data_IF_430302331440
#
_entry.id   IF_430302331440
#
_cell.length_a   1.000
_cell.length_b   1.000
_cell.length_c   1.000
_cell.angle_alpha   90.00
_cell.angle_beta   90.00
_cell.angle_gamma   90.00
#
_symmetry.space_group_name_H-M   'P 1'
#
loop_
_entity.id
_entity.type
_entity.pdbx_description
1 polymer ?
#
# COMPACT_ATOMS: atom_id res chain seq x y z
N UNK A 1 15.45 -26.10 2.99
CA UNK A 1 14.89 -26.12 3.92
C UNK A 1 15.15 -24.68 4.42
N UNK A 2 14.08 -23.62 4.39
CA UNK A 2 14.01 -22.70 5.20
C UNK A 2 13.34 -22.42 6.03
N UNK A 3 14.97 -21.90 6.78
CA UNK A 3 14.42 -21.96 8.51
C UNK A 3 13.39 -20.75 8.85
N UNK A 4 12.26 -21.45 9.87
CA UNK A 4 11.53 -20.81 9.82
C UNK A 4 11.18 -19.44 10.00
N UNK A 5 10.89 -18.55 9.16
CA UNK A 5 10.63 -17.15 9.22
C UNK A 5 9.86 -16.66 10.23
N UNK A 6 10.72 -15.83 11.01
CA UNK A 6 9.94 -15.75 12.45
C UNK A 6 9.20 -13.77 12.38
N UNK A 7 9.43 -13.30 13.02
CA UNK A 7 8.08 -12.19 13.28
C UNK A 7 9.01 -11.29 12.57
N UNK A 8 7.67 -10.81 12.02
CA UNK A 8 7.67 -9.16 10.76
C UNK A 8 7.03 -8.32 11.47
N UNK A 9 7.88 -6.68 11.60
CA UNK A 9 6.87 -5.74 11.99
C UNK A 9 6.42 -5.08 10.86
N UNK A 10 5.49 -4.59 10.80
CA UNK A 10 5.04 -3.56 9.65
C UNK A 10 4.73 -2.44 9.87
N UNK A 11 5.54 -1.11 10.30
CA UNK A 11 5.03 0.43 10.49
C UNK A 11 4.56 0.85 8.91
N UNK A 12 2.96 0.80 9.19
CA UNK A 12 2.02 1.53 8.21
C UNK A 12 1.20 2.39 8.78
N UNK A 13 0.12 3.27 7.86
CA UNK A 13 -0.80 4.07 8.52
C UNK A 13 -1.73 3.76 7.18
N UNK A 14 -2.75 4.14 7.40
CA UNK A 14 -3.73 4.21 6.85
C UNK A 14 -4.74 5.39 7.75
N UNK A 15 -5.02 6.68 6.81
CA UNK A 15 -5.79 8.16 7.12
C UNK A 15 -6.55 8.37 6.02
N UNK A 16 -7.66 8.96 6.26
CA UNK A 16 -8.65 10.09 4.68
C UNK A 16 -7.19 10.89 3.77
N UNK A 17 -6.36 11.21 4.37
CA UNK A 17 -5.55 12.17 3.58
C UNK A 17 -4.35 10.91 2.93
N UNK A 18 -3.90 10.11 3.46
CA UNK A 18 -3.20 9.13 2.42
C UNK A 18 -3.73 7.92 1.97
N UNK A 19 -5.04 7.54 2.56
CA UNK A 19 -5.74 6.34 2.15
C UNK A 19 -5.51 5.25 2.69
N UNK A 20 -5.88 3.90 1.90
CA UNK A 20 -5.73 3.25 2.35
C UNK A 20 -4.29 2.02 2.12
N UNK A 21 -4.21 2.63 1.01
CA UNK A 21 -3.10 2.26 -0.37
C UNK A 21 -1.62 1.71 0.25
N UNK A 22 -1.19 2.22 1.51
CA UNK A 22 0.19 1.91 2.30
C UNK A 22 -0.12 0.32 2.68
N UNK A 23 -1.02 0.40 3.69
CA UNK A 23 -1.41 -0.60 4.40
C UNK A 23 -2.12 -1.93 3.42
N UNK A 24 -2.72 -1.55 2.45
CA UNK A 24 -3.15 -2.55 1.67
C UNK A 24 -2.31 -3.40 1.10
N UNK A 25 -1.17 -2.78 0.13
CA UNK A 25 0.20 -3.36 -0.42
C UNK A 25 0.96 -4.43 0.57
N UNK A 26 1.28 -3.20 1.90
CA UNK A 26 1.52 -4.49 3.15
C UNK A 26 0.84 -6.12 2.93
N UNK A 27 -0.54 -5.58 3.78
CA UNK A 27 -0.98 -6.71 3.40
C UNK A 27 -0.84 -7.90 2.50
N UNK A 28 -0.08 -7.52 0.74
CA UNK A 28 0.33 -8.38 0.64
C UNK A 28 2.03 -9.62 0.80
N UNK A 29 2.18 -8.41 0.93
CA UNK A 29 3.80 -8.63 1.80
C UNK A 29 3.38 -9.72 3.05
N UNK A 30 2.48 -9.11 3.81
CA UNK A 30 2.09 -9.89 5.39
C UNK A 30 1.46 -11.51 4.71
N UNK A 31 1.01 -11.15 3.67
CA UNK A 31 0.32 -12.87 3.46
C UNK A 31 1.38 -13.36 3.09
N UNK A 32 2.32 -12.90 2.20
CA UNK A 32 3.51 -13.85 1.90
C UNK A 32 4.02 -14.29 2.97
N UNK A 33 4.65 -14.00 3.93
CA UNK A 33 5.53 -14.03 4.92
C UNK A 33 4.54 -15.21 5.93
N UNK A 34 3.20 -15.14 5.88
CA UNK A 34 2.44 -15.55 6.58
C UNK A 34 2.63 -17.12 5.86
N UNK A 35 2.73 -17.70 4.84
CA UNK A 35 2.42 -18.74 3.93
C UNK A 35 3.64 -19.42 3.98
N UNK A 36 4.57 -17.93 3.92
CA UNK A 36 6.37 -19.48 4.67
C UNK A 36 6.30 -19.66 6.34
N UNK A 37 5.42 -19.70 6.54
CA UNK A 37 5.51 -19.73 8.47
C UNK A 37 5.65 -18.59 9.03
N UNK A 38 5.58 -17.86 8.83
CA UNK A 38 5.63 -15.82 9.67
C UNK A 38 4.73 -15.46 10.12
N UNK A 39 5.43 -15.01 11.18
CA UNK A 39 4.19 -14.08 12.35
C UNK A 39 4.23 -12.59 11.50
N UNK A 40 3.59 -11.71 11.49
CA UNK A 40 3.00 -10.81 11.19
C UNK A 40 2.53 -9.73 12.22
N UNK A 41 3.00 -8.74 12.72
CA UNK A 41 2.59 -7.73 13.23
C UNK A 41 2.37 -6.00 12.59
N UNK A 42 0.71 -5.74 12.10
CA UNK A 42 1.38 -4.30 12.22
C UNK A 42 1.48 -3.22 13.04
N UNK A 43 2.34 -2.55 13.12
CA UNK A 43 2.24 -1.16 13.76
C UNK A 43 1.80 -0.12 13.60
N UNK A 44 0.38 0.67 13.43
CA UNK A 44 0.07 1.44 13.29
C UNK A 44 -0.53 2.69 14.17
N UNK A 45 -0.32 3.88 13.90
CA UNK A 45 -0.34 5.35 14.62
C UNK A 45 -2.20 5.65 14.66
N UNK A 46 -2.30 5.59 12.54
CA UNK A 46 -3.42 5.49 12.40
C UNK A 46 -4.22 4.40 11.27
N UNK A 47 -5.09 3.90 11.63
CA UNK A 47 -5.59 2.63 10.90
C UNK A 47 -7.09 2.92 11.24
N UNK A 48 -7.80 3.25 10.06
CA UNK A 48 -9.40 3.28 9.92
C UNK A 48 -10.26 1.64 10.83
N UNK A 49 -11.43 1.68 11.59
CA UNK A 49 -11.35 0.43 12.23
C UNK A 49 -11.73 -0.57 11.55
N UNK A 50 -12.80 -0.85 10.40
CA UNK A 50 -13.13 -1.24 9.28
C UNK A 50 -11.93 -2.13 8.70
N UNK A 51 -10.66 -1.45 8.13
CA UNK A 51 -9.03 -1.90 8.21
C UNK A 51 -8.67 -2.45 9.01
N UNK A 52 -8.79 -2.13 10.49
CA UNK A 52 -8.42 -3.03 11.11
C UNK A 52 -8.66 -4.30 11.54
N UNK A 53 -10.34 -4.12 11.82
CA UNK A 53 -11.21 -5.31 11.71
C UNK A 53 -10.77 -6.34 10.80
N UNK A 54 -10.42 -5.71 9.39
CA UNK A 54 -10.30 -7.11 7.94
C UNK A 54 -8.29 -7.41 8.43
N UNK A 55 -7.64 -6.84 9.04
CA UNK A 55 -6.19 -7.20 9.70
C UNK A 55 -6.38 -8.35 10.36
N UNK A 56 -7.36 -8.30 11.96
CA UNK A 56 -7.67 -9.07 12.55
C UNK A 56 -8.41 -10.29 11.61
N UNK A 57 -9.36 -10.62 11.20
CA UNK A 57 -10.07 -11.51 10.68
C UNK A 57 -8.97 -12.22 10.03
N UNK A 58 -7.92 -11.46 9.30
CA UNK A 58 -7.36 -12.11 8.24
C UNK A 58 -5.51 -12.86 9.33
N UNK A 59 -6.14 -12.69 10.92
CA UNK A 59 -4.95 -13.35 11.53
C UNK A 59 -4.09 -12.35 11.75
N UNK A 60 -3.74 -11.12 11.76
CA UNK A 60 -2.80 -10.47 11.23
C UNK A 60 -2.74 -9.56 12.88
N UNK A 61 -1.72 -9.70 13.48
CA UNK A 61 -1.88 -8.82 14.97
C UNK A 61 -1.56 -7.56 14.58
N UNK A 62 -2.56 -6.41 15.46
CA UNK A 62 -2.59 -5.01 14.71
C UNK A 62 -2.35 -4.11 16.46
N UNK A 63 -0.82 -3.23 16.51
CA UNK A 63 -0.37 -2.87 17.81
C UNK A 63 -0.60 -1.19 17.40
N UNK A 64 -1.24 -0.58 18.12
CA UNK A 64 -0.78 0.80 18.16
C UNK A 64 -0.07 1.67 18.60
N UNK A 65 0.95 2.17 17.57
CA UNK A 65 1.78 3.21 17.82
C UNK A 65 1.54 4.87 18.51
N UNK A 66 2.08 5.09 19.45
CA UNK A 66 1.73 6.41 19.42
C UNK A 66 2.72 7.66 19.08
N UNK A 67 1.97 8.59 18.66
CA UNK A 67 3.00 10.02 17.93
C UNK A 67 2.57 10.03 16.12
N UNK A 68 2.76 11.16 15.54
CA UNK A 68 2.83 11.01 14.10
C UNK A 68 4.05 10.23 13.45
N UNK A 69 4.10 9.63 12.36
CA UNK A 69 4.41 9.19 11.38
C UNK A 69 5.80 10.10 11.42
N UNK A 70 6.65 8.95 11.68
CA UNK A 70 8.03 9.67 11.24
C UNK A 70 8.88 10.39 12.63
N UNK A 71 8.17 10.56 13.60
CA UNK A 71 8.34 11.26 14.96
C UNK A 71 9.01 10.24 15.76
N UNK A 72 9.83 11.35 16.48
CA UNK A 72 10.43 10.98 17.54
C UNK A 72 10.17 9.59 19.13
N UNK A 73 8.15 9.54 18.57
CA UNK A 73 7.84 8.73 19.91
C UNK A 73 7.71 7.72 19.24
N UNK A 74 7.38 7.99 17.82
CA UNK A 74 6.94 6.51 17.13
C UNK A 74 8.16 5.75 16.80
N UNK A 75 9.52 6.26 16.19
CA UNK A 75 10.38 5.74 16.42
C UNK A 75 10.82 4.78 17.58
N UNK A 76 10.51 5.28 19.03
CA UNK A 76 11.18 4.53 19.65
C UNK A 76 10.16 3.26 20.01
N UNK A 77 8.75 3.71 19.67
CA UNK A 77 7.47 2.42 20.22
C UNK A 77 7.69 1.22 19.17
N UNK A 78 7.98 1.51 17.48
CA UNK A 78 8.17 0.91 16.80
C UNK A 78 9.46 0.28 16.45
N UNK A 79 10.64 0.84 17.22
CA UNK A 79 11.87 0.02 17.60
C UNK A 79 11.79 -1.03 18.77
N UNK A 80 10.90 -0.81 19.98
CA UNK A 80 10.67 -1.08 21.08
C UNK A 80 9.65 -2.69 21.04
N UNK A 81 9.06 -2.46 20.03
CA UNK A 81 7.74 -3.52 19.46
C UNK A 81 8.33 -4.12 18.64
N UNK A 82 9.71 -4.15 17.66
CA UNK A 82 10.39 -5.08 16.78
C UNK A 82 11.37 -5.69 18.03
N UNK A 83 11.74 -5.00 19.02
CA UNK A 83 13.24 -5.60 20.34
C UNK A 83 12.17 -6.32 20.53
N UNK A 84 10.60 -6.37 20.98
CA UNK A 84 10.03 -7.12 22.31
C UNK A 84 9.60 -8.63 21.38
N UNK A 85 9.50 -8.51 20.13
CA UNK A 85 9.45 -9.43 19.25
C UNK A 85 10.32 -10.29 19.10
N UNK A 86 11.29 -9.54 19.33
CA UNK A 86 12.26 -10.48 18.60
C UNK A 86 12.55 -10.48 17.08
N UNK A 87 11.55 -9.63 16.06
CA UNK A 87 11.79 -9.08 14.85
C UNK A 87 12.81 -9.63 13.57
N UNK A 88 12.59 -10.49 13.30
CA UNK A 88 14.15 -10.49 11.92
C UNK A 88 13.63 -10.18 10.99
N UNK A 89 12.41 -8.53 10.73
CA UNK A 89 12.64 -7.87 9.76
C UNK A 89 11.50 -6.96 10.03
N UNK A 90 11.89 -5.72 9.79
CA UNK A 90 10.84 -4.45 10.23
C UNK A 90 10.41 -3.76 8.36
N UNK A 91 9.59 -3.68 8.23
CA UNK A 91 8.78 -2.98 6.74
C UNK A 91 8.64 -1.49 7.51
N UNK A 92 8.87 -0.57 6.86
CA UNK A 92 9.04 0.80 6.80
C UNK A 92 7.99 1.27 5.60
N UNK A 93 6.61 1.64 5.28
CA UNK A 93 5.49 1.95 4.42
C UNK A 93 5.06 3.38 4.88
N UNK A 94 5.77 3.95 3.88
CA UNK A 94 5.10 5.92 4.50
C UNK A 94 6.15 6.85 4.24
N UNK A 95 5.62 7.76 4.20
CA UNK A 95 6.48 9.09 3.46
C UNK A 95 7.16 9.77 4.58
N UNK A 96 6.54 9.31 5.88
CA UNK A 96 7.37 10.08 7.11
C UNK A 96 8.60 9.22 7.26
N UNK A 97 8.88 8.36 7.33
CA UNK A 97 10.15 7.76 7.24
C UNK A 97 11.56 8.31 6.45
N UNK A 98 12.02 9.16 6.84
CA UNK A 98 13.41 10.26 6.54
C UNK A 98 14.69 8.99 6.71
N UNK A 99 15.57 9.46 6.30
CA UNK A 99 17.10 9.14 6.58
C UNK A 99 17.50 8.56 8.07
N UNK A 100 17.18 9.44 8.63
CA UNK A 100 17.29 9.59 10.40
C UNK A 100 16.56 8.31 11.08
N UNK A 101 15.28 8.48 10.54
CA UNK A 101 14.54 7.05 11.09
C UNK A 101 15.08 5.53 11.15
N UNK A 102 14.79 6.00 9.81
CA UNK A 102 16.26 4.37 8.70
C UNK A 102 16.78 3.84 9.57
N UNK A 103 17.83 4.94 10.10
CA UNK A 103 18.82 4.60 10.99
C UNK A 103 18.77 4.16 12.16
N UNK A 104 17.48 5.15 12.71
CA UNK A 104 17.37 4.78 14.08
C UNK A 104 16.47 3.29 14.79
N UNK A 105 15.70 3.05 13.41
CA UNK A 105 14.73 2.13 13.39
C UNK A 105 15.42 0.89 13.29
N UNK A 106 16.35 0.62 13.17
CA UNK A 106 17.72 -0.57 13.26
C UNK A 106 17.48 -1.36 14.84
N UNK A 107 17.39 -2.60 14.47
CA UNK A 107 17.80 -3.60 15.31
C UNK A 107 18.64 -4.66 15.03
N UNK A 108 19.31 -5.02 15.87
CA UNK A 108 20.15 -5.96 15.51
C UNK A 108 19.88 -7.08 15.25
N UNK A 109 20.11 -7.76 14.44
CA UNK A 109 19.90 -8.93 13.70
C UNK A 109 18.61 -8.98 12.92
N UNK A 110 17.69 -7.65 12.84
CA UNK A 110 16.70 -7.49 12.21
C UNK A 110 16.95 -6.97 10.31
N UNK A 111 16.37 -7.47 9.52
CA UNK A 111 16.97 -6.42 7.82
C UNK A 111 15.78 -5.17 8.04
N UNK A 112 15.99 -4.15 7.72
CA UNK A 112 14.88 -3.05 7.13
C UNK A 112 14.53 -3.41 5.61
N UNK A 113 13.66 -3.44 5.40
CA UNK A 113 12.67 -2.89 4.08
C UNK A 113 11.89 -1.68 4.22
N UNK A 114 12.32 -0.82 3.18
CA UNK A 114 11.47 0.57 3.05
C UNK A 114 10.75 0.02 1.51
N UNK A 115 9.43 0.58 2.03
CA UNK A 115 8.20 0.46 0.59
C UNK A 115 8.69 1.96 0.23
N UNK A 116 8.89 2.26 -1.18
CA UNK A 116 9.09 3.87 -1.43
C UNK A 116 7.65 3.68 -2.73
N UNK A 117 8.03 4.62 -3.33
CA UNK A 117 7.36 5.53 -4.34
C UNK A 117 8.24 6.48 -5.37
N UNK A 118 8.85 7.16 -4.87
CA UNK A 118 9.51 8.52 -5.52
C UNK A 118 10.72 8.92 -5.22
N UNK A 119 11.44 7.99 -4.07
CA UNK A 119 12.83 8.43 -3.91
C UNK A 119 12.38 9.50 -2.55
N UNK A 120 11.70 9.57 -1.67
CA UNK A 120 11.27 10.55 -0.81
C UNK A 120 12.24 10.80 0.37
N UNK A 121 13.12 9.83 0.92
CA UNK A 121 14.55 9.56 1.99
C UNK A 121 15.38 9.92 1.28
N UNK A 122 16.51 10.33 1.96
CA UNK A 122 17.57 10.70 0.97
C UNK A 122 18.40 11.28 2.07
N UNK A 123 19.49 9.82 2.57
CA UNK A 123 20.23 9.01 1.76
C UNK A 123 19.00 7.89 2.91
N UNK A 124 18.95 7.01 1.58
CA UNK A 124 18.51 5.28 2.58
C UNK A 124 19.49 4.30 3.31
N UNK A 125 18.91 4.38 4.25
CA UNK A 125 19.95 3.69 5.49
C UNK A 125 18.81 2.25 5.81
N UNK A 126 18.31 1.25 4.46
CA UNK A 126 17.72 0.17 4.71
C UNK A 126 18.40 -0.86 4.08
N UNK A 127 17.86 -1.97 4.42
CA UNK A 127 18.89 -3.19 3.68
C UNK A 127 18.51 -3.31 2.65
N UNK A 128 17.05 -3.45 1.88
CA UNK A 128 16.11 -3.34 0.52
C UNK A 128 15.54 -1.73 0.79
N UNK A 129 15.25 -1.60 -0.43
CA UNK A 129 14.76 -0.84 -1.08
C UNK A 129 13.25 -1.44 -1.98
N UNK A 130 12.20 -0.77 -1.66
CA UNK A 130 11.04 -2.03 -2.67
C UNK A 130 10.33 -0.63 -3.34
N UNK A 131 10.24 -0.73 -4.62
CA UNK A 131 9.43 0.65 -5.39
C UNK A 131 8.66 -0.28 -6.62
N UNK A 132 7.92 -0.85 -6.15
CA UNK A 132 6.93 -1.54 -7.29
C UNK A 132 6.62 -0.75 -8.63
N UNK A 133 6.37 0.08 -8.67
CA UNK A 133 5.71 1.14 -10.03
C UNK A 133 6.23 1.09 -10.76
N UNK A 134 6.23 1.41 -12.24
CA UNK A 134 6.76 0.62 -13.41
C UNK A 134 7.50 2.15 -13.98
N UNK A 135 7.64 3.13 -12.87
CA UNK A 135 8.41 4.50 -13.56
C UNK A 135 9.98 4.13 -12.16
N UNK A 136 9.65 3.06 -11.90
CA UNK A 136 10.93 2.96 -10.58
C UNK A 136 12.67 2.81 -11.21
N UNK A 137 13.51 3.74 -10.82
CA UNK A 137 14.20 3.64 -11.39
C UNK A 137 15.74 4.15 -10.64
N UNK A 138 16.57 3.44 -10.47
CA UNK A 138 17.58 3.72 -9.48
C UNK A 138 18.31 5.28 -9.78
N UNK A 139 17.93 5.77 -10.47
CA UNK A 139 18.16 7.53 -10.28
C UNK A 139 17.20 8.02 -9.08
N UNK A 140 16.61 7.63 -8.45
CA UNK A 140 15.63 7.87 -7.42
C UNK A 140 16.30 7.55 -6.16
N UNK A 141 17.27 6.71 -6.30
CA UNK A 141 18.24 6.09 -4.81
C UNK A 141 19.73 6.16 -5.09
N UNK A 142 20.18 7.74 -5.73
CA UNK A 142 21.22 7.69 -5.94
C UNK A 142 22.10 7.82 -4.45
N UNK A 143 21.70 8.41 -3.71
CA UNK A 143 21.86 8.28 -2.30
C UNK A 143 21.89 7.09 -1.12
N UNK A 144 22.10 5.75 -1.32
CA UNK A 144 21.97 5.14 -0.33
C UNK A 144 23.42 4.43 0.31
N UNK A 145 22.86 3.88 1.36
CA UNK A 145 23.85 2.51 1.79
C UNK A 145 24.41 2.06 0.46
N UNK A 146 26.19 1.68 0.49
CA UNK A 146 26.53 0.78 -0.95
C UNK A 146 25.91 -0.77 -0.71
N UNK A 147 25.53 -1.55 0.22
CA UNK A 147 24.70 -2.65 0.97
C UNK A 147 23.47 -2.30 0.20
N UNK A 148 22.68 -1.67 0.05
CA UNK A 148 21.05 -1.34 -0.08
C UNK A 148 21.15 -2.09 -1.55
N UNK A 149 19.80 -3.31 -1.33
CA UNK A 149 19.35 -3.73 -2.64
C UNK A 149 18.14 -2.79 -3.22
N UNK A 150 17.72 -2.68 -4.11
CA UNK A 150 17.04 -2.37 -4.98
C UNK A 150 16.38 -3.22 -5.68
N UNK A 151 14.83 -3.43 -5.31
CA UNK A 151 13.49 -4.12 -6.07
C UNK A 151 12.69 -2.99 -7.16
N UNK A 152 13.12 -2.87 -8.37
CA UNK A 152 12.41 -1.83 -8.91
C UNK A 152 11.14 -2.13 -9.97
N UNK A 153 10.30 -1.94 -10.14
CA UNK A 153 9.47 -2.36 -11.09
C UNK A 153 8.51 -3.14 -10.84
N UNK A 154 7.64 -3.27 -11.86
CA UNK A 154 6.49 -4.26 -11.69
C UNK A 154 6.90 -5.89 -11.64
N UNK A 155 8.21 -6.12 -11.65
CA UNK A 155 8.44 -7.38 -11.52
C UNK A 155 8.22 -7.97 -9.72
N UNK A 156 8.49 -6.67 -9.24
CA UNK A 156 8.38 -6.53 -7.83
C UNK A 156 7.08 -6.63 -6.92
N UNK A 157 5.77 -6.63 -7.76
CA UNK A 157 4.47 -5.87 -7.26
C UNK A 157 4.21 -7.26 -6.53
N UNK A 158 3.66 -5.77 -5.24
CA UNK A 158 2.86 -6.27 -3.86
C UNK A 158 1.66 -6.85 -4.49
N UNK A 159 1.16 -8.17 -4.61
CA UNK A 159 -0.07 -9.12 -5.22
C UNK A 159 -0.74 -9.66 -4.09
N UNK A 160 -1.76 -8.93 -3.35
CA UNK A 160 -2.84 -10.02 -2.00
C UNK A 160 -3.15 -11.01 -2.61
N UNK A 161 -2.97 -12.11 -2.06
CA UNK A 161 -3.84 -13.74 -2.50
C UNK A 161 -4.63 -14.08 -3.10
N UNK A 162 -6.06 -12.92 -3.20
CA UNK A 162 -7.57 -12.90 -3.74
C UNK A 162 -6.87 -12.83 -5.35
N UNK A 163 -6.31 -12.35 -5.78
CA UNK A 163 -5.21 -11.82 -7.23
C UNK A 163 -4.26 -12.85 -7.48
N UNK A 164 -4.12 -13.98 -6.92
CA UNK A 164 -2.87 -14.99 -7.22
C UNK A 164 -3.58 -15.59 -8.09
N UNK A 165 -5.15 -16.38 -7.86
CA UNK A 165 -5.43 -17.18 -9.21
C UNK A 165 -5.63 -16.57 -10.58
N UNK A 166 -5.66 -15.24 -10.78
CA UNK A 166 -5.57 -14.75 -11.67
C UNK A 166 -4.30 -14.43 -12.42
N UNK A 167 -3.20 -14.92 -11.98
CA UNK A 167 -2.10 -14.42 -12.94
C UNK A 167 -1.81 -15.45 -13.58
N UNK A 168 -2.45 -16.19 -14.04
CA UNK A 168 -2.30 -17.20 -15.23
C UNK A 168 -3.49 -16.94 -16.52
N UNK A 169 -4.57 -15.58 -16.29
CA UNK A 169 -5.32 -15.06 -16.64
C UNK A 169 -5.26 -14.06 -18.14
N UNK A 170 -5.40 -14.71 -19.31
CA UNK A 170 -5.28 -13.67 -20.20
C UNK A 170 -6.39 -13.13 -20.97
N UNK A 171 -6.19 -12.03 -20.86
CA UNK A 171 -7.56 -11.23 -21.60
C UNK A 171 -7.34 -10.73 -23.38
N UNK A 172 -8.24 -11.15 -24.11
CA UNK A 172 -8.19 -10.56 -25.34
C UNK A 172 -8.53 -9.19 -25.17
N UNK A 173 -7.78 -8.43 -25.94
CA UNK A 173 -7.63 -6.97 -26.11
C UNK A 173 -8.61 -7.02 -27.20
N UNK A 174 -10.39 -6.27 -27.25
CA UNK A 174 -10.96 -6.07 -28.06
C UNK A 174 -10.35 -4.50 -28.65
N UNK A 175 -10.40 -4.62 -29.99
CA UNK A 175 -10.60 -3.05 -30.64
C UNK A 175 -11.13 -2.13 -30.43
N UNK A 176 -12.51 -2.29 -29.90
CA UNK A 176 -13.37 -1.17 -29.21
C UNK A 176 -13.70 -1.28 -28.10
N UNK A 177 -13.51 -0.26 -27.10
CA UNK A 177 -13.95 -0.69 -25.76
C UNK A 177 -15.28 -0.44 -25.33
N UNK A 178 -15.98 -1.34 -25.01
CA UNK A 178 -17.42 -1.15 -24.59
C UNK A 178 -17.48 -0.79 -22.63
N UNK A 179 -16.32 -1.82 -22.29
CA UNK A 179 -16.79 -1.64 -20.65
C UNK A 179 -15.50 -0.77 -20.23
N UNK A 180 -15.93 0.42 -19.31
CA UNK A 180 -15.13 1.15 -18.46
C UNK A 180 -15.01 1.14 -16.97
N UNK A 181 -14.42 1.09 -16.22
CA UNK A 181 -14.15 0.86 -15.00
C UNK A 181 -13.45 2.47 -14.76
N UNK A 182 -14.29 2.73 -13.51
CA UNK A 182 -13.81 4.09 -13.10
C UNK A 182 -13.60 4.03 -11.68
N UNK A 183 -12.22 3.99 -11.07
CA UNK A 183 -11.75 3.99 -10.20
C UNK A 183 -10.34 5.18 -9.69
N UNK A 184 -10.88 5.55 -8.54
CA UNK A 184 -10.04 7.22 -7.79
C UNK A 184 -9.62 6.88 -6.56
N UNK A 185 -9.44 5.38 -5.92
CA UNK A 185 -8.76 5.28 -4.59
C UNK A 185 -10.19 5.26 -3.50
N UNK A 186 -9.70 5.69 -2.47
CA UNK A 186 -10.36 5.10 -1.37
C UNK A 186 -11.23 6.42 -0.41
N UNK A 187 -10.84 7.27 -0.90
CA UNK A 187 -11.14 8.65 -0.70
C UNK A 187 -11.58 9.59 -1.84
N UNK A 188 -10.74 9.98 -2.55
CA UNK A 188 -11.43 10.59 -4.00
C UNK A 188 -11.67 11.93 -3.86
N UNK A 189 -11.06 12.93 -2.54
CA UNK A 189 -11.54 14.11 -2.03
C UNK A 189 -11.67 14.82 -2.95
N UNK A 190 -10.71 15.40 -4.46
CA UNK A 190 -11.22 15.90 -5.43
C UNK A 190 -12.23 15.52 -6.51
N UNK A 191 -12.91 14.50 -5.82
CA UNK A 191 -14.50 13.72 -6.66
C UNK A 191 -14.17 14.12 -8.13
N UNK A 192 -12.56 13.28 -8.89
CA UNK A 192 -12.42 13.02 -10.07
C UNK A 192 -13.18 11.91 -10.73
N UNK A 193 -13.95 10.69 -9.69
CA UNK A 193 -14.88 10.13 -10.31
C UNK A 193 -15.75 11.14 -10.92
N UNK A 194 -16.57 12.03 -10.51
CA UNK A 194 -17.85 12.84 -10.86
C UNK A 194 -17.34 13.32 -12.01
N UNK A 195 -15.72 14.26 -12.00
CA UNK A 195 -15.48 14.64 -13.41
C UNK A 195 -15.23 13.61 -14.53
N UNK A 196 -14.98 11.94 -14.18
CA UNK A 196 -14.69 11.38 -15.64
C UNK A 196 -16.24 10.73 -15.89
N UNK A 197 -16.84 10.64 -14.92
CA UNK A 197 -18.41 10.24 -14.99
C UNK A 197 -18.96 11.27 -16.01
N UNK A 198 -19.07 12.54 -16.19
CA UNK A 198 -19.62 13.71 -16.42
C UNK A 198 -18.44 14.05 -17.88
N UNK A 199 -17.62 13.85 -17.66
CA UNK A 199 -16.78 13.62 -19.38
C UNK A 199 -17.25 12.40 -20.26
N UNK A 200 -17.38 11.18 -19.80
CA UNK A 200 -17.81 9.93 -20.64
C UNK A 200 -19.42 10.18 -21.06
N UNK A 201 -19.83 10.77 -19.94
CA UNK A 201 -21.27 11.12 -20.72
C UNK A 201 -21.73 12.31 -21.87
N UNK A 202 -20.50 13.46 -21.62
CA UNK A 202 -20.41 14.36 -23.05
C UNK A 202 -19.44 13.45 -23.84
N UNK A 203 -19.17 12.25 -24.22
CA UNK A 203 -18.18 12.06 -25.22
C UNK A 203 -19.77 11.47 -26.07
N UNK A 204 -18.84 11.06 -27.56
CA UNK A 204 -20.04 10.61 -28.68
C UNK A 204 -19.72 9.22 -28.83
N UNK A 205 -19.47 8.15 -27.76
CA UNK A 205 -19.04 7.16 -27.46
C UNK A 205 -20.32 6.25 -27.19
N UNK A 206 -20.94 5.49 -27.99
CA UNK A 206 -22.04 4.70 -27.65
C UNK A 206 -21.89 3.46 -27.53
N UNK A 207 -22.95 3.00 -26.42
CA UNK A 207 -22.80 1.60 -26.21
C UNK A 207 -22.10 1.31 -25.17
N UNK A 208 -21.75 2.44 -24.20
CA UNK A 208 -21.08 2.00 -22.99
C UNK A 208 -21.41 1.76 -21.86
N UNK A 209 -21.34 0.77 -21.30
CA UNK A 209 -21.02 0.04 -19.60
C UNK A 209 -20.45 0.87 -19.05
N UNK A 210 -20.40 1.63 -18.02
CA UNK A 210 -19.43 1.80 -17.18
C UNK A 210 -19.87 2.04 -15.47
N UNK A 211 -18.89 1.04 -15.03
CA UNK A 211 -18.65 1.11 -14.04
C UNK A 211 -18.04 1.61 -12.71
N UNK A 212 -18.39 2.60 -11.85
CA UNK A 212 -17.23 3.21 -10.98
C UNK A 212 -17.78 2.68 -9.74
N UNK A 213 -15.64 2.41 -9.00
CA UNK A 213 -15.94 1.80 -7.74
C UNK A 213 -15.73 2.77 -6.80
N UNK A 214 -16.29 3.44 -5.78
CA UNK A 214 -16.53 4.04 -5.07
C UNK A 214 -15.85 3.53 -3.56
N UNK A 215 -14.77 4.55 -3.48
CA UNK A 215 -14.10 3.63 -1.92
C UNK A 215 -15.03 4.17 -0.58
N UNK A 216 -14.96 3.38 0.45
CA UNK A 216 -15.76 3.45 1.56
C UNK A 216 -15.65 5.08 2.53
N UNK A 217 -14.26 5.62 2.37
CA UNK A 217 -13.78 6.63 3.06
C UNK A 217 -14.27 7.88 1.91
N UNK A 218 -15.05 7.89 0.85
CA UNK A 218 -15.25 8.77 -0.54
C UNK A 218 -16.37 9.54 0.09
N UNK A 219 -16.34 11.11 0.76
CA UNK A 219 -17.51 11.88 1.31
C UNK A 219 -18.58 11.87 0.29
N UNK A 220 -17.99 11.83 -1.22
CA UNK A 220 -19.01 12.18 -2.10
C UNK A 220 -19.98 11.00 -2.91
N UNK A 221 -19.86 9.66 -2.06
CA UNK A 221 -21.01 8.47 -2.71
C UNK A 221 -21.95 8.82 -2.54
N UNK A 222 -22.69 9.76 -1.81
CA UNK A 222 -24.45 10.11 -2.01
C UNK A 222 -24.44 10.75 -3.66
N UNK A 223 -23.90 11.93 -3.78
CA UNK A 223 -23.57 12.25 -4.51
C UNK A 223 -23.20 11.86 -5.85
N UNK A 224 -22.47 10.89 -5.79
CA UNK A 224 -22.00 10.01 -7.00
C UNK A 224 -23.00 8.98 -7.31
N UNK A 225 -23.74 8.06 -6.33
CA UNK A 225 -25.00 7.11 -6.99
C UNK A 225 -26.04 8.19 -7.15
N UNK A 226 -26.28 9.42 -6.86
CA UNK A 226 -27.55 10.12 -7.61
C UNK A 226 -26.80 10.51 -9.17
N UNK A 227 -25.91 10.96 -9.27
CA UNK A 227 -25.29 11.65 -10.34
C UNK A 227 -25.29 10.01 -11.78
N UNK A 228 -24.94 8.96 -10.95
CA UNK A 228 -24.79 7.61 -11.74
C UNK A 228 -26.03 7.33 -12.48
N UNK A 229 -27.00 7.57 -11.58
CA UNK A 229 -28.60 7.30 -11.95
C UNK A 229 -29.15 8.68 -13.22
N UNK A 230 -28.58 9.46 -12.99
CA UNK A 230 -28.65 10.70 -13.90
C UNK A 230 -28.32 10.28 -15.29
N UNK A 231 -27.34 9.60 -15.33
CA UNK A 231 -26.27 9.41 -17.07
C UNK A 231 -26.96 8.22 -17.38
N UNK A 232 -26.51 8.27 -19.35
CA UNK A 232 -27.33 7.62 -19.90
C UNK A 232 -26.49 6.15 -20.41
N UNK A 233 -25.67 5.57 -19.06
CA UNK A 233 -25.14 4.80 -19.06
C UNK A 233 -25.60 3.71 -17.99
N UNK A 234 -26.01 2.67 -18.40
CA UNK A 234 -26.35 1.13 -17.50
C UNK A 234 -24.84 0.97 -16.43
#
# INVERSE_FOLDING_TARGET
MFAGLRDLVIRTDADVRTGIGHVMRCVALAQAWRRLGGRVTFACAHVPDSLRSRLLEQGFAVIPVVGPQGSRQDLIETRRLAERLGAESIVLDGYGFDAAYQRECRVPGARLLVVDDFGHAEPYSADVVLNQNLYADERLYVRRESSTRLLLGGAYVLLREEFLAWTAWHRETRNTARNVLVTCGGADEGNVTAKVLLALAQSSLENLRVTAVVGCANPHRQALATLARALPYP
#
